data_IF_176321235335
#
_entry.id   IF_176321235335
#
_cell.length_a   1.000
_cell.length_b   1.000
_cell.length_c   1.000
_cell.angle_alpha   90.00
_cell.angle_beta   90.00
_cell.angle_gamma   90.00
#
_symmetry.space_group_name_H-M   'P 1'
#
loop_
_entity.id
_entity.type
_entity.pdbx_description
1 polymer ?
#
# COMPACT_ATOMS: atom_id res chain seq x y z
N UNK A 1 7.53 1.61 -7.72
CA UNK A 1 6.44 1.81 -6.46
C UNK A 1 7.01 3.50 -5.69
N UNK A 2 6.06 3.95 -5.38
CA UNK A 2 6.06 4.97 -4.74
C UNK A 2 5.73 4.90 -3.11
N UNK A 3 6.54 5.22 -2.35
CA UNK A 3 5.62 5.02 -0.59
C UNK A 3 5.37 6.88 -0.50
N UNK A 4 3.74 7.05 -0.49
CA UNK A 4 3.43 8.41 -0.10
C UNK A 4 3.43 8.54 1.63
N UNK A 5 3.91 9.67 2.31
CA UNK A 5 4.26 9.46 3.42
C UNK A 5 2.96 10.04 4.02
N UNK A 6 2.70 11.15 3.67
CA UNK A 6 1.38 11.86 4.85
C UNK A 6 0.49 12.48 3.96
N UNK A 7 -0.17 13.59 4.68
CA UNK A 7 -1.23 14.74 4.14
C UNK A 7 -0.79 15.08 2.84
N UNK A 8 -0.09 16.27 2.83
CA UNK A 8 0.05 16.71 1.58
C UNK A 8 0.56 16.33 0.42
N UNK A 9 1.44 15.52 0.84
CA UNK A 9 1.89 14.47 -0.46
C UNK A 9 0.62 13.40 -0.91
N UNK A 10 -0.25 12.83 0.06
CA UNK A 10 -1.35 12.22 -0.40
C UNK A 10 -2.47 13.08 -1.43
N UNK A 11 -2.65 14.41 -0.76
CA UNK A 11 -2.96 15.08 -1.89
C UNK A 11 -2.95 15.32 -3.22
N UNK A 12 -1.41 15.55 -3.43
CA UNK A 12 -0.45 15.60 -4.75
C UNK A 12 -0.74 14.74 -5.16
N UNK A 13 -0.75 13.39 -4.86
CA UNK A 13 -1.14 12.12 -5.16
C UNK A 13 -2.41 12.06 -6.11
N UNK A 14 -3.72 12.20 -5.05
CA UNK A 14 -4.95 12.47 -5.54
C UNK A 14 -4.82 13.26 -6.62
N UNK A 15 -4.40 14.49 -6.77
CA UNK A 15 -4.28 15.07 -8.13
C UNK A 15 -3.67 14.48 -9.43
N UNK A 16 -2.12 14.22 -8.78
CA UNK A 16 -1.61 12.75 -9.96
C UNK A 16 -2.60 11.94 -10.22
N UNK A 17 -3.32 11.09 -9.29
CA UNK A 17 -4.49 10.39 -10.33
C UNK A 17 -5.05 10.65 -10.66
N UNK A 18 -5.81 11.85 -10.93
CA UNK A 18 -6.65 12.74 -11.62
C UNK A 18 -6.36 13.12 -13.15
N UNK A 19 -4.92 13.28 -13.21
CA UNK A 19 -4.34 13.58 -14.37
C UNK A 19 -3.86 12.40 -15.10
N UNK A 20 -3.81 11.23 -14.16
CA UNK A 20 -2.49 10.18 -14.95
C UNK A 20 -3.49 9.00 -14.16
N UNK A 21 -4.51 8.31 -14.13
CA UNK A 21 -5.11 7.38 -13.72
C UNK A 21 -4.61 5.83 -13.36
N UNK A 22 -3.36 5.94 -14.29
CA UNK A 22 -2.32 4.69 -14.47
C UNK A 22 -1.64 4.34 -13.34
N UNK A 23 -1.69 5.96 -12.74
CA UNK A 23 -0.12 6.29 -11.40
C UNK A 23 -1.03 5.15 -10.30
N UNK A 24 -2.28 5.53 -9.96
CA UNK A 24 -2.52 4.90 -8.88
C UNK A 24 -1.84 3.47 -8.81
N UNK A 25 -1.70 2.85 -9.41
CA UNK A 25 -1.00 1.16 -8.99
C UNK A 25 0.15 1.51 -8.70
N UNK A 26 0.91 2.12 -8.96
CA UNK A 26 2.28 2.01 -8.69
C UNK A 26 2.44 3.09 -7.05
N UNK A 27 1.41 3.58 -6.24
CA UNK A 27 1.35 4.42 -5.13
C UNK A 27 0.59 3.17 -3.68
N UNK A 28 2.14 3.21 -3.22
CA UNK A 28 1.65 2.37 -1.53
C UNK A 28 1.22 3.74 -0.05
N UNK A 29 0.86 3.83 0.07
CA UNK A 29 0.21 4.74 1.13
C UNK A 29 1.09 4.66 2.70
N UNK A 30 1.94 5.19 3.13
CA UNK A 30 2.63 4.48 3.89
C UNK A 30 2.05 4.93 5.79
N UNK A 31 1.10 5.93 5.76
CA UNK A 31 0.32 5.68 7.17
C UNK A 31 -0.73 6.74 6.74
N UNK A 32 -1.59 6.55 7.72
CA UNK A 32 -3.01 7.71 7.92
C UNK A 32 -2.89 8.15 9.15
N UNK A 33 -2.17 9.80 8.53
CA UNK A 33 -2.02 10.63 9.51
C UNK A 33 -2.77 11.36 10.91
N UNK A 34 -2.67 12.26 11.66
CA UNK A 34 -3.83 12.63 12.76
C UNK A 34 -4.55 13.42 12.04
N UNK A 35 -4.30 14.04 10.79
CA UNK A 35 -4.91 15.31 10.08
C UNK A 35 -6.22 15.21 9.95
N UNK A 36 -7.33 15.41 10.13
CA UNK A 36 -8.40 15.17 9.87
C UNK A 36 -9.00 14.85 7.86
N UNK A 37 -8.26 15.77 7.12
CA UNK A 37 -8.17 15.41 5.63
C UNK A 37 -7.87 14.28 5.24
N UNK A 38 -6.69 13.67 6.05
CA UNK A 38 -5.90 12.56 5.36
C UNK A 38 -6.50 11.68 5.19
N UNK A 39 -7.42 11.42 5.74
CA UNK A 39 -8.62 10.22 5.92
C UNK A 39 -9.67 10.62 4.61
N UNK A 40 -10.10 11.51 4.61
CA UNK A 40 -10.50 11.92 3.59
C UNK A 40 -10.23 11.78 2.20
N UNK A 41 -8.94 12.12 1.89
CA UNK A 41 -8.28 12.37 1.01
C UNK A 41 -7.76 10.61 0.67
N UNK A 42 -7.43 9.62 1.36
CA UNK A 42 -7.26 8.20 1.39
C UNK A 42 -8.69 7.53 0.90
N UNK A 43 -9.77 7.79 1.40
CA UNK A 43 -10.92 7.79 0.93
C UNK A 43 -10.91 7.76 -0.74
N UNK A 44 -11.00 8.91 -0.83
CA UNK A 44 -11.13 9.45 -2.33
C UNK A 44 -10.21 8.36 -3.46
N UNK A 45 -9.07 7.95 -2.66
CA UNK A 45 -8.18 7.53 -3.62
C UNK A 45 -8.34 5.99 -3.44
N UNK A 46 -9.47 5.87 -2.87
CA UNK A 46 -9.56 3.78 -2.54
C UNK A 46 -8.30 3.27 -1.98
N UNK A 47 -7.75 3.87 -0.78
CA UNK A 47 -6.71 3.86 -0.15
C UNK A 47 -7.06 3.30 1.04
N UNK A 48 -5.84 1.90 1.19
CA UNK A 48 -5.84 2.28 2.76
C UNK A 48 -4.02 1.85 3.17
N UNK A 49 -4.20 3.20 4.23
CA UNK A 49 -2.61 3.16 4.36
C UNK A 49 -2.22 1.99 5.06
N UNK A 50 -0.51 1.59 5.29
CA UNK A 50 -0.37 0.48 5.65
C UNK A 50 0.10 0.19 7.46
N UNK A 51 0.10 2.21 7.98
CA UNK A 51 -0.13 2.53 9.51
C UNK A 51 -1.06 3.08 9.50
N UNK A 52 -1.17 3.26 10.70
CA UNK A 52 -2.21 4.30 11.67
C UNK A 52 -2.04 4.45 12.91
N UNK A 53 -0.97 5.10 13.53
CA UNK A 53 -0.24 5.61 14.33
C UNK A 53 -0.42 6.86 15.31
N UNK A 54 -1.34 7.73 14.41
CA UNK A 54 -1.39 9.20 14.81
C UNK A 54 -0.70 10.57 14.74
N UNK A 55 0.59 9.65 13.74
CA UNK A 55 1.33 10.74 13.16
C UNK A 55 1.31 11.76 12.76
N UNK A 56 2.01 12.68 13.24
CA UNK A 56 2.25 14.40 12.46
C UNK A 56 3.36 14.96 12.64
N UNK A 57 3.92 14.34 12.27
CA UNK A 57 5.40 14.95 12.47
C UNK A 57 5.47 15.34 10.73
N UNK A 58 5.36 14.21 9.99
CA UNK A 58 5.53 15.21 8.20
C UNK A 58 6.59 15.42 7.75
N UNK A 59 7.53 14.99 8.27
CA UNK A 59 9.12 14.39 7.79
C UNK A 59 9.64 13.39 7.29
N UNK A 60 8.85 12.71 6.75
CA UNK A 60 8.97 11.52 6.39
C UNK A 60 8.87 10.12 6.94
N UNK A 61 8.87 10.70 8.01
CA UNK A 61 8.16 9.78 9.08
C UNK A 61 7.66 8.17 8.81
N UNK A 62 6.59 8.22 8.75
CA UNK A 62 5.28 7.42 8.30
C UNK A 62 6.24 6.62 6.88
N UNK A 63 6.51 7.21 5.98
CA UNK A 63 7.51 6.15 5.13
C UNK A 63 8.40 5.43 5.46
N UNK A 64 9.28 6.12 6.42
CA UNK A 64 10.34 5.86 7.16
C UNK A 64 10.44 4.17 7.70
N UNK A 65 9.02 4.72 8.72
CA UNK A 65 8.09 3.25 9.63
C UNK A 65 7.45 2.42 8.58
N UNK A 66 7.22 2.41 7.02
CA UNK A 66 6.75 1.89 6.17
C UNK A 66 7.92 1.05 5.56
N UNK A 67 9.00 1.20 5.14
CA UNK A 67 9.51 0.59 4.39
C UNK A 67 9.92 -0.84 5.53
N UNK A 68 10.46 -0.87 6.06
CA UNK A 68 10.22 -2.42 6.91
C UNK A 68 9.22 -3.32 5.97
N UNK A 69 7.95 -2.82 6.37
CA UNK A 69 6.95 -3.54 6.07
C UNK A 69 6.64 -3.75 4.88
N UNK A 70 7.19 -3.48 3.88
CA UNK A 70 7.15 -3.16 2.33
C UNK A 70 8.68 -4.25 1.83
N UNK A 71 9.24 -4.19 3.08
CA UNK A 71 10.20 -5.06 2.64
C UNK A 71 10.07 -6.61 3.01
N UNK A 72 9.61 -6.38 3.79
CA UNK A 72 9.24 -8.09 4.21
C UNK A 72 7.80 -8.60 3.28
N UNK A 73 7.49 -7.33 2.81
CA UNK A 73 6.45 -8.44 2.27
C UNK A 73 6.52 -8.34 0.87
N UNK A 74 8.14 -8.08 -0.07
CA UNK A 74 8.49 -8.40 -1.29
C UNK A 74 9.30 -9.76 -0.74
N UNK A 75 10.19 -9.48 0.54
CA UNK A 75 10.63 -11.31 0.97
C UNK A 75 9.63 -12.10 0.99
N UNK A 76 8.68 -12.31 1.33
CA UNK A 76 7.53 -12.89 1.78
C UNK A 76 7.31 -13.58 0.63
N UNK A 77 7.12 -12.58 -0.56
CA UNK A 77 6.49 -13.15 -1.76
C UNK A 77 7.52 -14.05 -2.52
N UNK A 78 8.57 -13.48 -2.19
CA UNK A 78 10.11 -14.50 -3.35
C UNK A 78 10.30 -15.47 -2.48
N UNK A 79 10.19 -15.48 -1.01
CA UNK A 79 10.66 -16.77 -0.48
C UNK A 79 9.63 -17.55 -0.67
N UNK A 80 8.15 -17.06 -0.34
CA UNK A 80 7.40 -18.16 -0.52
C UNK A 80 7.27 -19.27 -1.05
N UNK A 81 6.84 -20.38 -0.95
CA UNK A 81 6.87 -21.59 -1.76
C UNK A 81 5.72 -21.14 -2.48
N UNK A 82 5.40 -21.78 -4.15
CA UNK A 82 4.48 -22.14 -4.16
C UNK A 82 3.71 -23.86 -4.29
N UNK A 83 2.77 -24.40 -4.41
CA UNK A 83 1.66 -25.16 -4.69
C UNK A 83 3.13 -26.47 -5.16
N UNK A 84 3.19 -25.93 -6.34
CA UNK A 84 4.61 -26.81 -6.77
C UNK A 84 5.46 -27.32 -6.24
N UNK A 85 6.54 -25.89 -5.61
CA UNK A 85 7.55 -26.67 -4.79
C UNK A 85 7.50 -26.89 -3.94
N UNK A 86 5.92 -26.99 -2.89
CA UNK A 86 5.91 -27.56 -1.16
C UNK A 86 5.33 -28.90 -1.99
N UNK A 87 5.07 -29.42 -3.19
CA UNK A 87 4.80 -30.71 -3.71
C UNK A 87 3.27 -30.74 -3.08
N UNK A 88 2.40 -29.60 -2.85
CA UNK A 88 1.10 -29.68 -2.94
C UNK A 88 0.26 -30.24 -4.15
N UNK A 89 -0.73 -31.00 -4.05
CA UNK A 89 -1.59 -31.15 -5.13
C UNK A 89 -2.82 -30.12 -5.16
N UNK A 90 -2.85 -29.47 -6.64
CA UNK A 90 -3.50 -28.12 -6.48
C UNK A 90 -4.77 -28.41 -7.51
N UNK A 91 -5.64 -28.56 -6.28
CA UNK A 91 -7.13 -28.84 -6.36
C UNK A 91 -8.07 -27.37 -7.51
N UNK A 92 -7.57 -28.25 -8.86
CA UNK A 92 -8.44 -26.80 -10.14
C UNK A 92 -9.69 -27.69 -9.84
N UNK A 93 -10.69 -26.76 -8.75
CA UNK A 93 -12.21 -26.72 -9.48
C UNK A 93 -13.09 -25.68 -10.30
N UNK A 94 -13.52 -26.27 -11.19
CA UNK A 94 -14.18 -25.08 -12.00
C UNK A 94 -15.30 -24.09 -11.19
N UNK A 95 -14.96 -23.43 -11.37
CA UNK A 95 -16.04 -21.86 -10.95
C UNK A 95 -15.45 -21.53 -9.45
N UNK A 96 -14.55 -22.42 -9.25
CA UNK A 96 -13.72 -21.76 -7.95
C UNK A 96 -12.32 -21.11 -8.04
N UNK A 97 -11.98 -20.07 -8.26
CA UNK A 97 -10.87 -19.57 -8.50
C UNK A 97 -10.34 -19.04 -6.46
N UNK A 98 -9.51 -20.16 -6.19
CA UNK A 98 -8.90 -19.71 -5.71
C UNK A 98 -7.57 -19.37 -5.38
#
# INVERSE_FOLDING_TARGET
>A
PVLIDGFIVSVAALLACQLAPNCRDYLIFAHQGAEAGHKAVLQQLNATALLDLGLRLGEGTGAALAVPLVRAAISFYNDMASFADAGVTQVVETGVAT
#
